data_IF_041455882511
#
_entry.id   IF_041455882511
#
_cell.length_a   1.000
_cell.length_b   1.000
_cell.length_c   1.000
_cell.angle_alpha   90.00
_cell.angle_beta   90.00
_cell.angle_gamma   90.00
#
_symmetry.space_group_name_H-M   'P 1'
#
loop_
_entity.id
_entity.type
_entity.pdbx_description
1 polymer ?
#
# COMPACT_ATOMS: atom_id res chain seq x y z
N UNK A 1 16.39 -15.40 27.66
CA UNK A 1 15.53 -14.53 29.01
C UNK A 1 14.80 -14.02 29.21
N UNK A 2 14.21 -14.44 30.54
CA UNK A 2 12.70 -14.18 31.04
C UNK A 2 12.58 -13.04 31.30
N UNK A 3 13.11 -11.80 31.41
CA UNK A 3 13.00 -10.35 31.47
C UNK A 3 12.40 -9.63 30.55
N UNK A 4 12.21 -9.88 29.28
CA UNK A 4 11.46 -9.45 27.88
C UNK A 4 10.35 -10.22 27.20
N UNK A 5 9.20 -9.88 27.37
CA UNK A 5 8.05 -10.54 26.48
C UNK A 5 8.39 -9.81 24.93
N UNK A 6 8.69 -10.70 24.41
CA UNK A 6 8.59 -9.99 22.91
C UNK A 6 7.59 -10.66 22.07
N UNK A 7 6.51 -10.15 21.79
CA UNK A 7 5.40 -10.36 20.65
C UNK A 7 5.31 -9.80 19.25
N UNK A 8 4.67 -10.57 18.07
CA UNK A 8 4.10 -9.57 17.04
C UNK A 8 3.04 -9.05 17.33
N UNK A 9 2.73 -7.72 17.20
CA UNK A 9 1.06 -7.52 16.96
C UNK A 9 0.21 -7.99 16.78
N UNK A 10 -0.94 -8.43 16.85
CA UNK A 10 -1.75 -8.89 16.41
C UNK A 10 -2.26 -8.18 15.47
N UNK A 11 -2.70 -8.72 13.93
CA UNK A 11 -3.25 -8.62 12.87
C UNK A 11 -2.06 -7.50 11.91
N UNK A 12 -0.39 -7.83 12.24
CA UNK A 12 -0.09 -6.56 11.72
C UNK A 12 1.72 -7.52 11.50
N UNK A 13 2.04 -7.09 10.44
CA UNK A 13 3.49 -8.18 9.66
C UNK A 13 4.72 -7.43 10.58
N UNK A 14 4.41 -6.45 10.58
CA UNK A 14 5.64 -5.10 10.82
C UNK A 14 6.08 -4.69 11.94
N UNK A 15 5.03 -4.82 12.47
CA UNK A 15 5.23 -4.83 14.08
C UNK A 15 5.37 -5.72 14.99
N UNK A 16 6.41 -5.31 15.52
CA UNK A 16 7.04 -6.02 16.71
C UNK A 16 6.78 -5.31 17.93
N UNK A 17 6.27 -5.84 19.33
CA UNK A 17 6.10 -5.53 20.33
C UNK A 17 7.22 -6.13 21.69
N UNK A 18 7.60 -5.26 21.98
CA UNK A 18 8.68 -5.59 23.44
C UNK A 18 8.34 -4.86 24.77
N UNK A 19 7.82 -5.51 25.91
CA UNK A 19 7.27 -5.55 26.88
C UNK A 19 8.30 -6.23 27.96
N UNK A 20 8.78 -4.94 29.01
CA UNK A 20 9.40 -5.97 30.25
C UNK A 20 8.35 -6.93 30.85
N UNK A 21 8.83 -8.29 31.13
CA UNK A 21 7.78 -9.38 31.72
C UNK A 21 7.28 -8.93 32.98
N UNK A 22 6.00 -8.81 32.99
CA UNK A 22 5.38 -8.45 34.41
C UNK A 22 6.46 -9.19 36.21
N UNK A 23 6.87 -8.27 36.97
CA UNK A 23 7.08 -8.88 38.04
C UNK A 23 8.79 -8.91 38.20
N UNK A 24 9.15 -9.08 36.81
CA UNK A 24 10.91 -8.98 36.90
C UNK A 24 11.30 -7.47 36.37
N UNK A 25 10.96 -6.16 36.54
CA UNK A 25 11.53 -5.53 36.52
C UNK A 25 12.57 -5.16 37.25
N UNK A 26 12.54 -5.63 38.82
CA UNK A 26 13.48 -5.07 39.38
C UNK A 26 14.97 -6.42 39.22
N UNK A 27 14.38 -7.40 38.69
CA UNK A 27 15.50 -8.27 38.23
C UNK A 27 16.37 -8.06 36.70
N UNK A 28 15.37 -7.10 36.14
CA UNK A 28 15.74 -6.19 34.54
C UNK A 28 17.60 -6.46 34.52
N UNK A 29 18.53 -6.95 34.06
CA UNK A 29 19.60 -6.48 33.79
C UNK A 29 19.94 -5.06 33.66
N UNK A 30 21.36 -4.50 33.58
CA UNK A 30 20.79 -3.34 33.05
C UNK A 30 21.22 -2.93 31.97
N UNK A 31 21.80 -4.27 30.73
CA UNK A 31 21.58 -4.25 29.52
C UNK A 31 21.29 -5.89 28.96
N UNK A 32 20.07 -6.04 28.08
CA UNK A 32 20.02 -7.37 27.09
C UNK A 32 19.82 -7.45 26.30
N UNK A 33 19.88 -8.05 25.37
CA UNK A 33 19.82 -8.38 23.84
C UNK A 33 18.44 -9.03 23.04
N UNK A 34 18.26 -8.42 22.25
CA UNK A 34 16.75 -8.84 21.38
C UNK A 34 16.71 -9.08 19.80
N UNK A 35 17.28 -9.87 18.99
CA UNK A 35 17.59 -10.19 17.88
C UNK A 35 15.95 -10.71 17.14
N UNK A 36 15.73 -10.06 15.94
CA UNK A 36 14.90 -9.72 15.20
C UNK A 36 14.99 -10.77 13.70
N UNK A 37 14.68 -11.56 13.36
CA UNK A 37 14.89 -12.10 12.30
C UNK A 37 13.69 -11.66 11.04
N UNK A 38 13.98 -11.52 9.92
CA UNK A 38 12.81 -11.30 9.10
C UNK A 38 12.52 -12.19 7.82
N UNK A 39 11.36 -12.35 7.20
CA UNK A 39 10.96 -13.41 6.24
C UNK A 39 12.08 -13.01 5.50
N UNK A 40 12.38 -12.02 4.98
CA UNK A 40 13.46 -11.55 4.28
C UNK A 40 14.94 -11.52 4.16
N UNK A 41 14.85 -12.38 5.65
CA UNK A 41 16.51 -12.55 5.50
C UNK A 41 17.01 -11.70 6.55
N UNK A 42 16.75 -10.59 6.43
CA UNK A 42 17.30 -9.62 7.44
C UNK A 42 17.37 -9.67 8.79
N UNK A 43 18.88 -10.07 9.44
CA UNK A 43 18.80 -9.45 11.20
C UNK A 43 19.34 -8.41 11.27
N UNK A 44 18.42 -8.31 12.63
CA UNK A 44 18.63 -7.21 13.21
C UNK A 44 19.03 -7.48 14.97
N UNK A 45 19.50 -6.65 15.51
CA UNK A 45 20.22 -7.12 17.12
C UNK A 45 20.18 -5.87 17.79
N UNK A 46 19.17 -5.89 18.32
CA UNK A 46 18.97 -4.80 19.44
C UNK A 46 19.77 -4.86 21.21
N UNK A 47 20.22 -3.94 21.64
CA UNK A 47 20.69 -3.72 22.83
C UNK A 47 19.55 -3.09 24.16
N UNK A 48 18.51 -3.68 24.99
CA UNK A 48 17.62 -3.21 25.38
C UNK A 48 17.99 -2.37 26.96
N UNK A 49 17.59 -1.99 27.45
CA UNK A 49 17.90 -1.30 29.09
C UNK A 49 16.22 -1.22 29.50
N UNK A 50 16.17 -1.32 30.89
CA UNK A 50 14.80 -0.66 31.51
C UNK A 50 14.38 0.29 31.28
N UNK A 51 13.82 1.11 31.43
CA UNK A 51 13.52 2.90 31.75
C UNK A 51 11.90 2.73 32.24
N UNK A 52 11.57 3.84 32.84
CA UNK A 52 10.36 3.99 33.60
C UNK A 52 9.53 4.58 32.47
N UNK A 53 10.58 5.73 31.94
CA UNK A 53 10.05 6.68 31.03
C UNK A 53 11.29 6.81 29.84
N UNK A 54 11.00 5.47 28.80
CA UNK A 54 11.51 5.79 27.65
C UNK A 54 11.60 6.94 26.96
N UNK A 55 12.23 7.59 26.21
CA UNK A 55 12.75 8.61 24.85
C UNK A 55 11.92 8.53 24.15
N UNK A 56 11.47 6.96 23.98
CA UNK A 56 10.84 6.89 22.69
C UNK A 56 9.89 5.45 23.16
N UNK A 57 8.70 5.67 22.24
CA UNK A 57 8.15 4.19 22.40
C UNK A 57 7.80 3.23 21.44
N UNK A 58 8.36 4.41 19.75
CA UNK A 58 7.83 3.47 18.85
C UNK A 58 9.63 3.65 18.03
N UNK A 59 9.95 2.50 17.40
CA UNK A 59 11.33 2.61 16.79
C UNK A 59 10.78 2.07 14.96
N UNK A 60 11.28 3.24 14.03
CA UNK A 60 11.21 2.26 12.85
C UNK A 60 12.70 1.70 12.46
N UNK A 61 12.51 0.46 12.24
CA UNK A 61 14.11 0.54 11.49
C UNK A 61 13.71 -0.27 10.55
N UNK A 62 15.00 0.51 9.39
CA UNK A 62 14.89 0.03 8.23
C UNK A 62 15.50 1.53 7.44
N UNK A 63 16.15 1.36 6.14
CA UNK A 63 16.58 2.17 5.89
C UNK A 63 16.05 3.41 5.39
N UNK A 64 16.57 5.14 6.00
CA UNK A 64 16.39 6.48 5.83
C UNK A 64 15.69 6.24 4.21
N UNK A 65 14.56 5.69 4.18
CA UNK A 65 13.47 6.87 2.75
C UNK A 65 13.70 7.56 3.43
N UNK A 66 12.95 8.63 1.95
CA UNK A 66 12.38 10.09 3.03
C UNK A 66 11.16 9.67 2.82
N UNK A 67 10.71 10.08 4.28
CA UNK A 67 9.23 10.43 4.98
C UNK A 67 8.20 9.54 3.66
N UNK A 68 8.15 8.47 4.23
CA UNK A 68 6.72 7.68 3.78
C UNK A 68 6.58 7.22 5.76
N UNK A 69 5.15 7.84 5.90
CA UNK A 69 4.45 7.54 7.37
C UNK A 69 4.69 6.04 7.65
N UNK A 70 5.06 5.25 8.46
CA UNK A 70 4.98 3.92 9.34
C UNK A 70 3.63 3.71 8.68
N UNK A 71 2.99 2.99 7.91
CA UNK A 71 1.57 2.21 7.45
C UNK A 71 2.01 0.96 8.74
N UNK A 72 0.95 1.13 9.04
CA UNK A 72 0.87 -0.42 9.74
C UNK A 72 0.37 -1.31 8.81
N UNK A 73 0.72 -1.99 8.15
CA UNK A 73 0.33 -3.25 7.50
C UNK A 73 -0.78 -4.20 7.95
N UNK A 74 -1.72 -4.10 7.88
CA UNK A 74 -2.64 -5.52 8.50
C UNK A 74 -2.57 -6.75 7.60
N UNK A 75 -2.91 -7.95 8.80
CA UNK A 75 -2.36 -9.19 8.00
C UNK A 75 -3.43 -9.79 6.95
N UNK A 76 -4.60 -9.40 7.10
CA UNK A 76 -5.50 -10.18 5.92
C UNK A 76 -5.45 -9.79 4.49
N UNK A 77 -4.76 -11.17 3.82
CA UNK A 77 -4.37 -11.29 2.58
C UNK A 77 -3.17 -10.90 2.05
N UNK A 78 -2.31 -10.57 2.64
CA UNK A 78 -1.17 -9.27 1.97
C UNK A 78 0.26 -10.18 1.94
N UNK A 79 0.65 -10.26 0.78
CA UNK A 79 1.90 -10.18 0.07
C UNK A 79 2.79 -10.51 1.33
N UNK A 80 3.62 -11.11 1.56
CA UNK A 80 4.85 -11.52 2.55
C UNK A 80 5.69 -10.42 2.35
N UNK A 81 6.07 -9.35 3.88
CA UNK A 81 6.86 -8.19 3.53
C UNK A 81 8.23 -8.44 2.45
N UNK A 82 8.83 -9.86 2.69
CA UNK A 82 10.07 -10.36 1.92
C UNK A 82 9.86 -10.38 0.12
N UNK A 83 8.51 -10.64 -0.61
CA UNK A 83 8.30 -10.78 -1.45
C UNK A 83 7.45 -9.56 -2.50
N UNK A 84 6.74 -8.98 -1.31
CA UNK A 84 5.62 -7.63 -2.09
C UNK A 84 7.08 -6.85 -2.82
N UNK A 85 7.94 -6.44 -2.55
CA UNK A 85 9.03 -5.75 -3.40
C UNK A 85 9.18 -5.97 -4.73
N UNK A 86 9.79 -7.55 -5.12
CA UNK A 86 9.93 -8.09 -6.01
C UNK A 86 8.50 -8.43 -6.76
N UNK A 87 7.72 -8.88 -6.46
CA UNK A 87 6.41 -9.03 -6.80
C UNK A 87 5.88 -7.55 -7.73
N UNK A 88 5.98 -6.49 -6.61
CA UNK A 88 5.32 -5.34 -7.29
C UNK A 88 6.23 -5.00 -8.56
N UNK A 89 7.72 -5.09 -8.35
CA UNK A 89 9.05 -4.93 -9.09
C UNK A 89 8.49 -4.94 -10.29
N UNK A 90 8.22 -6.60 -10.66
CA UNK A 90 7.97 -7.24 -11.68
C UNK A 90 6.57 -6.82 -12.22
N UNK A 91 5.72 -7.00 -11.31
CA UNK A 91 4.46 -6.01 -12.07
C UNK A 91 4.51 -4.84 -12.76
N UNK A 92 5.73 -4.04 -11.98
CA UNK A 92 5.49 -2.67 -12.94
C UNK A 92 6.19 -2.67 -13.35
N UNK A 93 7.35 -3.95 -14.18
CA UNK A 93 8.00 -3.91 -14.95
C UNK A 93 7.80 -4.60 -16.25
N UNK A 94 6.74 -5.57 -15.88
CA UNK A 94 5.81 -6.26 -17.10
C UNK A 94 5.87 -5.09 -18.19
N UNK A 95 5.93 -5.54 -19.28
CA UNK A 95 5.20 -5.46 -20.49
C UNK A 95 3.58 -5.41 -20.53
N UNK A 96 3.28 -4.05 -21.48
CA UNK A 96 1.93 -3.23 -21.22
C UNK A 96 1.54 -4.78 -22.11
N UNK A 97 0.36 -5.05 -21.34
CA UNK A 97 -0.19 -6.21 -22.26
C UNK A 97 -1.46 -5.64 -22.75
N UNK A 98 -2.55 -5.05 -22.07
CA UNK A 98 -3.45 -4.31 -22.18
C UNK A 98 -3.58 -3.27 -23.06
N UNK A 99 -4.05 -2.95 -23.88
CA UNK A 99 -4.14 -1.88 -24.76
C UNK A 99 -5.62 -1.39 -24.88
N UNK A 100 -6.16 -0.08 -25.71
CA UNK A 100 -7.60 0.39 -25.56
C UNK A 100 -8.26 0.70 -24.56
N UNK A 101 -7.47 -0.03 -23.09
CA UNK A 101 -8.37 0.87 -21.95
C UNK A 101 -7.50 1.99 -21.77
N UNK A 102 -8.87 3.06 -21.90
CA UNK A 102 -8.16 4.47 -20.67
C UNK A 102 -9.16 5.76 -21.52
N UNK A 103 -9.00 6.48 -21.41
CA UNK A 103 -9.61 7.60 -21.69
C UNK A 103 -8.56 9.27 -21.64
N UNK A 104 -8.93 9.55 -22.29
CA UNK A 104 -7.75 11.39 -22.43
C UNK A 104 -9.01 12.40 -22.34
N UNK A 105 -8.84 13.26 -21.60
CA UNK A 105 -9.51 14.31 -20.90
C UNK A 105 -8.88 15.44 -20.83
N UNK A 106 -9.43 17.03 -21.04
CA UNK A 106 -8.14 17.83 -20.76
C UNK A 106 -6.93 17.47 -20.49
N UNK A 107 -6.04 17.37 -21.62
CA UNK A 107 -4.81 16.83 -21.94
C UNK A 107 -3.98 15.72 -20.29
N UNK A 108 -4.65 15.35 -19.89
CA UNK A 108 -4.77 13.83 -19.15
C UNK A 108 -4.78 12.82 -19.73
N UNK A 109 -3.98 11.62 -19.75
CA UNK A 109 -4.39 10.80 -20.63
C UNK A 109 -4.41 9.46 -19.66
N UNK A 110 -5.42 8.80 -19.24
CA UNK A 110 -5.65 7.62 -17.80
C UNK A 110 -4.97 6.47 -19.08
N UNK A 111 -4.99 5.67 -18.41
CA UNK A 111 -4.63 4.10 -19.23
C UNK A 111 -4.42 2.88 -18.27
N UNK A 112 -5.40 1.77 -18.73
CA UNK A 112 -4.73 0.76 -17.99
C UNK A 112 -3.79 -0.42 -18.66
N UNK A 113 -2.34 -0.51 -17.97
CA UNK A 113 -1.34 -1.42 -19.17
C UNK A 113 -1.44 -2.91 -18.46
N UNK A 114 -1.40 -2.98 -17.24
CA UNK A 114 -1.93 -4.72 -17.00
C UNK A 114 -2.80 -4.80 -16.21
N UNK A 115 -3.30 -6.03 -15.72
CA UNK A 115 -3.80 -6.52 -14.73
C UNK A 115 -3.08 -7.76 -14.35
N UNK A 116 -2.24 -8.12 -13.54
CA UNK A 116 -1.72 -9.71 -12.97
C UNK A 116 -2.48 -9.97 -11.94
N UNK A 117 -2.94 -11.06 -11.75
CA UNK A 117 -3.46 -12.05 -10.06
C UNK A 117 -2.12 -12.93 -9.43
N UNK A 118 -1.87 -12.16 -8.53
CA UNK A 118 -1.17 -13.06 -7.24
C UNK A 118 -1.88 -13.52 -6.21
N UNK A 119 -2.13 -14.82 -6.12
CA UNK A 119 -2.76 -15.32 -4.72
C UNK A 119 -4.22 -14.82 -4.80
N UNK A 120 -4.86 -14.34 -3.85
CA UNK A 120 -6.03 -13.43 -3.73
C UNK A 120 -5.98 -11.87 -3.80
N UNK A 121 -4.78 -11.41 -4.70
CA UNK A 121 -4.51 -9.79 -4.76
C UNK A 121 -5.01 -9.92 -6.26
N UNK A 122 -5.50 -8.29 -6.75
CA UNK A 122 -5.61 -8.38 -8.11
C UNK A 122 -4.67 -7.45 -8.38
N UNK A 123 -3.43 -6.81 -9.28
CA UNK A 123 -2.49 -5.73 -9.09
C UNK A 123 -2.84 -5.39 -10.25
N UNK A 124 -3.19 -4.19 -10.81
CA UNK A 124 -3.26 -3.18 -11.60
C UNK A 124 -2.12 -2.46 -11.79
N UNK A 125 -1.32 -2.50 -13.10
CA UNK A 125 -0.49 -1.34 -13.49
C UNK A 125 -1.13 -0.19 -14.01
N UNK A 126 -1.50 0.58 -13.99
CA UNK A 126 -1.77 2.30 -14.48
C UNK A 126 -0.78 3.07 -14.51
N UNK A 127 -1.04 4.10 -15.68
CA UNK A 127 -0.45 4.95 -16.04
C UNK A 127 -1.02 6.47 -16.24
N UNK A 128 -0.92 7.40 -15.77
CA UNK A 128 -1.07 8.71 -16.51
C UNK A 128 -0.35 9.71 -16.53
N UNK A 129 -0.57 10.43 -17.72
CA UNK A 129 0.70 11.19 -18.46
C UNK A 129 -0.51 12.47 -18.64
N UNK A 130 0.24 13.77 -18.30
CA UNK A 130 0.12 15.10 -18.22
C UNK A 130 0.51 15.99 -19.46
N UNK A 131 -0.05 15.71 -20.57
CA UNK A 131 0.32 16.66 -21.96
C UNK A 131 0.07 17.96 -21.71
N UNK A 132 -0.20 18.60 -20.25
CA UNK A 132 -0.14 20.08 -20.21
C UNK A 132 0.91 20.14 -19.54
N UNK A 133 0.90 21.82 -20.18
CA UNK A 133 2.18 22.27 -19.81
C UNK A 133 2.45 22.82 -18.03
N UNK A 134 1.02 22.72 -17.21
CA UNK A 134 0.75 22.90 -15.69
C UNK A 134 0.89 21.24 -14.78
N UNK A 135 1.41 21.25 -14.14
CA UNK A 135 1.03 20.18 -12.90
C UNK A 135 -0.09 19.67 -12.89
N UNK A 136 -0.35 18.21 -12.79
CA UNK A 136 -1.85 17.90 -12.16
C UNK A 136 -1.97 17.39 -10.91
N UNK A 137 -2.45 18.26 -9.94
CA UNK A 137 -2.61 17.66 -8.56
C UNK A 137 -3.94 16.80 -8.39
N UNK A 138 -3.75 15.42 -8.38
CA UNK A 138 -4.72 14.75 -7.68
C UNK A 138 -4.99 15.07 -6.24
N UNK A 139 -6.43 15.49 -6.45
CA UNK A 139 -7.32 15.18 -5.26
C UNK A 139 -7.56 13.78 -4.64
N UNK A 140 -8.39 12.69 -5.04
CA UNK A 140 -8.48 11.59 -4.56
C UNK A 140 -8.85 10.51 -6.09
N UNK A 141 -8.64 9.55 -6.33
CA UNK A 141 -8.54 8.75 -7.31
C UNK A 141 -9.89 7.58 -6.27
N UNK A 142 -11.27 7.29 -7.09
CA UNK A 142 -11.64 5.96 -6.65
C UNK A 142 -12.23 5.26 -7.31
N UNK A 143 -12.36 4.09 -6.78
CA UNK A 143 -12.65 2.48 -7.57
C UNK A 143 -14.18 2.24 -7.20
N UNK A 144 -14.50 1.74 -8.48
CA UNK A 144 -16.06 0.71 -7.98
C UNK A 144 -16.79 0.45 -8.64
N UNK A 145 -17.13 -0.40 -8.30
CA UNK A 145 -18.48 -1.68 -9.66
C UNK A 145 -19.48 -0.87 -9.59
N UNK A 146 -20.06 -0.85 -11.31
CA UNK A 146 -21.16 -0.32 -11.36
C UNK A 146 -22.12 -0.88 -12.30
N UNK A 147 -23.19 -0.88 -12.37
CA UNK A 147 -24.20 -1.06 -13.57
C UNK A 147 -23.42 -0.63 -14.60
N UNK A 148 -23.88 -1.27 -15.59
CA UNK A 148 -22.87 -0.89 -17.10
C UNK A 148 -24.39 -0.07 -17.91
N UNK A 149 -25.48 0.18 -17.70
CA UNK A 149 -26.90 0.85 -17.50
C UNK A 149 -27.63 0.72 -16.70
N UNK A 150 -27.64 2.18 -16.34
CA UNK A 150 -28.72 2.70 -15.63
C UNK A 150 -30.14 2.84 -16.34
N UNK A 151 -31.16 2.30 -16.16
CA UNK A 151 -32.35 2.59 -16.62
C UNK A 151 -32.98 4.21 -15.69
N UNK A 152 -33.05 4.82 -16.54
CA UNK A 152 -33.73 6.54 -16.17
C UNK A 152 -34.31 6.71 -14.84
N UNK A 153 -34.84 5.80 -14.09
CA UNK A 153 -35.41 5.31 -12.81
C UNK A 153 -35.09 4.54 -11.90
N UNK A 154 -33.83 3.95 -12.06
CA UNK A 154 -33.70 2.86 -10.78
C UNK A 154 -32.08 3.66 -10.64
N UNK A 155 -31.97 3.35 -8.93
CA UNK A 155 -31.01 3.62 -8.59
C UNK A 155 -29.48 2.72 -8.72
N UNK A 156 -28.64 3.48 -9.14
CA UNK A 156 -27.27 2.44 -9.59
C UNK A 156 -26.58 1.55 -8.62
N UNK A 157 -26.27 0.71 -8.28
CA UNK A 157 -25.80 0.40 -6.95
C UNK A 157 -24.22 0.26 -7.55
N UNK A 158 -23.31 1.46 -6.91
CA UNK A 158 -21.99 1.78 -6.40
C UNK A 158 -21.85 0.69 -5.68
N UNK A 159 -20.15 -0.46 -5.75
CA UNK A 159 -19.60 -0.88 -4.58
C UNK A 159 -18.31 -0.75 -4.61
N UNK A 160 -18.17 0.27 -3.57
CA UNK A 160 -16.49 0.71 -3.47
C UNK A 160 -15.39 -0.03 -3.22
N UNK A 161 -14.38 -0.27 -4.54
CA UNK A 161 -12.88 -1.14 -4.19
C UNK A 161 -12.06 -0.87 -3.33
N UNK A 162 -11.60 -1.17 -2.34
CA UNK A 162 -10.55 -0.52 -1.56
C UNK A 162 -9.58 -0.66 -1.97
N UNK A 163 -8.60 0.09 -2.18
CA UNK A 163 -6.97 -0.44 -2.21
C UNK A 163 -5.94 -0.64 -1.28
N UNK A 164 -5.62 -1.75 -1.02
CA UNK A 164 -4.54 -2.31 -0.10
C UNK A 164 -3.40 -1.79 0.16
N UNK A 165 -2.63 -1.03 -1.32
CA UNK A 165 -1.20 -0.75 -0.89
C UNK A 165 -1.49 -0.63 -2.87
N UNK A 166 -0.47 0.42 -2.69
CA UNK A 166 0.08 0.95 -3.71
C UNK A 166 1.45 1.71 -3.78
N UNK A 167 2.30 1.36 -5.11
CA UNK A 167 3.43 1.41 -5.63
C UNK A 167 4.21 2.66 -6.10
N UNK A 168 5.01 3.34 -6.41
CA UNK A 168 5.11 4.65 -7.44
C UNK A 168 4.23 5.31 -7.32
N UNK A 169 2.96 5.81 -6.71
CA UNK A 169 2.47 6.26 -7.29
C UNK A 169 2.40 7.95 -6.34
N UNK A 170 2.31 8.83 -7.16
CA UNK A 170 2.62 10.39 -6.56
C UNK A 170 1.08 11.33 -7.10
N UNK A 171 0.52 11.99 -6.08
CA UNK A 171 -0.82 12.94 -6.06
C UNK A 171 -0.43 13.89 -7.04
N UNK A 172 1.27 14.06 -7.27
CA UNK A 172 1.45 15.14 -7.86
C UNK A 172 2.09 14.50 -9.60
N UNK A 173 1.52 15.34 -10.54
CA UNK A 173 2.15 14.98 -12.00
C UNK A 173 2.69 16.07 -12.74
N UNK A 174 3.52 16.45 -13.11
CA UNK A 174 4.52 17.68 -13.67
C UNK A 174 3.90 18.14 -15.00
N UNK A 175 3.73 19.11 -15.99
CA UNK A 175 3.60 19.49 -17.00
C UNK A 175 4.66 18.61 -17.62
N UNK A 176 3.90 17.87 -18.75
CA UNK A 176 4.46 17.29 -19.76
C UNK A 176 4.76 15.66 -18.80
N UNK A 177 4.60 15.76 -17.84
CA UNK A 177 5.17 14.38 -17.08
C UNK A 177 4.18 13.03 -17.18
N UNK A 178 5.04 12.25 -16.78
CA UNK A 178 4.26 10.69 -16.77
C UNK A 178 4.07 10.07 -15.16
N UNK A 179 3.34 9.26 -15.15
CA UNK A 179 3.43 8.54 -13.54
C UNK A 179 2.75 7.23 -14.60
N UNK A 180 3.72 5.82 -13.62
CA UNK A 180 3.13 4.96 -13.84
C UNK A 180 2.60 4.02 -12.60
N UNK A 181 1.76 3.76 -12.02
CA UNK A 181 2.40 2.82 -10.72
C UNK A 181 1.38 1.75 -10.83
N UNK A 182 1.81 0.73 -9.80
CA UNK A 182 0.90 -0.60 -9.36
C UNK A 182 0.34 -0.26 -8.11
N UNK A 183 -0.71 -0.72 -8.16
CA UNK A 183 -2.42 -0.87 -7.43
C UNK A 183 -2.78 -2.33 -6.62
N UNK A 184 -2.60 -2.55 -5.57
CA UNK A 184 -3.60 -4.02 -5.03
C UNK A 184 -4.61 -3.66 -4.40
N UNK A 185 -5.77 -4.58 -5.06
CA UNK A 185 -7.24 -4.81 -4.65
C UNK A 185 -7.10 -6.38 -4.08
N UNK A 186 -7.98 -6.63 -3.04
CA UNK A 186 -8.36 -7.65 -2.97
C UNK A 186 -9.43 -8.44 -4.10
N UNK A 187 -9.26 -9.54 -4.53
CA UNK A 187 -9.35 -10.39 -5.73
C UNK A 187 -11.36 -10.08 -5.39
N UNK A 188 -11.86 -9.36 -6.22
CA UNK A 188 -12.89 -9.57 -6.60
C UNK A 188 -13.39 -9.51 -8.13
N UNK A 189 -15.07 -9.99 -8.29
CA UNK A 189 -15.89 -10.47 -9.30
C UNK A 189 -16.58 -9.58 -9.76
N UNK A 190 -16.62 -9.06 -10.97
CA UNK A 190 -17.10 -8.30 -11.95
C UNK A 190 -18.31 -8.86 -12.49
N UNK A 191 -19.42 -8.80 -12.30
CA UNK A 191 -20.38 -9.54 -13.13
C UNK A 191 -20.87 -9.06 -14.41
N UNK A 192 -21.42 -9.62 -15.06
CA UNK A 192 -21.37 -9.54 -16.52
C UNK A 192 -22.27 -8.06 -16.87
N UNK A 193 -23.18 -7.89 -15.97
CA UNK A 193 -23.90 -6.59 -16.00
C UNK A 193 -23.27 -5.13 -15.31
N UNK A 194 -21.82 -5.26 -14.67
CA UNK A 194 -21.26 -4.28 -14.21
C UNK A 194 -20.07 -4.14 -14.96
N UNK A 195 -19.46 -3.27 -14.81
CA UNK A 195 -18.05 -2.57 -14.92
C UNK A 195 -17.44 -2.36 -14.04
N UNK A 196 -15.75 -2.44 -13.35
CA UNK A 196 -15.11 -1.82 -12.72
C UNK A 196 -14.60 -0.43 -13.18
N UNK A 197 -14.70 0.96 -12.70
CA UNK A 197 -14.29 2.04 -12.98
C UNK A 197 -13.93 3.06 -12.01
N UNK A 198 -13.12 3.58 -12.58
CA UNK A 198 -11.88 4.60 -11.79
C UNK A 198 -12.16 5.91 -11.72
N UNK A 199 -12.25 6.89 -11.14
CA UNK A 199 -12.14 7.77 -11.42
C UNK A 199 -11.29 8.83 -10.77
N UNK A 200 -10.82 10.01 -11.49
CA UNK A 200 -9.99 10.34 -10.82
C UNK A 200 -10.43 12.01 -11.07
N UNK A 201 -10.50 12.44 -9.98
CA UNK A 201 -10.62 14.32 -9.43
C UNK A 201 -9.36 14.99 -9.06
N UNK A 202 -9.53 16.29 -9.77
CA UNK A 202 -7.69 17.07 -10.07
C UNK A 202 -8.52 17.99 -8.76
N UNK A 203 -7.22 18.24 -7.92
CA UNK A 203 -7.27 19.39 -6.96
C UNK A 203 -8.07 20.52 -7.46
N UNK A 204 -8.90 21.23 -7.03
CA UNK A 204 -9.64 22.49 -7.50
C UNK A 204 -10.20 22.56 -8.73
N UNK A 205 -10.17 21.50 -9.54
CA UNK A 205 -10.71 21.21 -10.84
C UNK A 205 -11.85 21.16 -10.32
N UNK A 206 -12.68 22.11 -11.60
CA UNK A 206 -14.46 21.88 -11.02
C UNK A 206 -14.81 20.73 -12.33
#
# INVERSE_FOLDING_TARGET
DTCIQVSKAENTENIVRMIAATGKVEEFPRQTNVSLATEGGKFYTFNVDYRQQPEAFVYEIGEKRPEKKANVILTDNIIPAGERDQVMSRVYNAKRGIFNKGIVRNKIVFSVNNLHIYDNLLLFTFEIENKSKLPYDIDYIRYYIIDKKTAKLTASQEVDQQALFSENYSPRIEGNGRMKYVIAFDKFTIPDEKVFRIEINEKNGG
#
